data_IF_367455297533
#
_entry.id   IF_367455297533
#
_cell.length_a   1.000
_cell.length_b   1.000
_cell.length_c   1.000
_cell.angle_alpha   90.00
_cell.angle_beta   90.00
_cell.angle_gamma   90.00
#
_symmetry.space_group_name_H-M   'P 1'
#
loop_
_entity.id
_entity.type
_entity.pdbx_description
1 polymer ?
#
# COMPACT_ATOMS: atom_id res chain seq x y z
N UNK A 1 -69.16 32.80 19.69
CA UNK A 1 -67.49 33.52 19.92
C UNK A 1 -66.78 32.26 19.87
N UNK A 2 -66.76 31.57 17.98
CA UNK A 2 -65.86 30.46 18.18
C UNK A 2 -64.24 30.75 18.47
N UNK A 3 -63.67 30.15 19.03
CA UNK A 3 -62.03 29.97 18.94
C UNK A 3 -61.90 29.14 18.23
N UNK A 4 -61.10 29.86 16.90
CA UNK A 4 -60.21 28.40 16.20
C UNK A 4 -58.62 28.13 17.17
N UNK A 5 -58.25 27.11 16.99
CA UNK A 5 -56.99 26.47 17.70
C UNK A 5 -55.97 26.27 16.05
N UNK A 6 -55.11 27.07 16.27
CA UNK A 6 -54.43 27.14 15.22
C UNK A 6 -53.38 25.77 15.41
N UNK A 7 -53.21 25.11 14.88
CA UNK A 7 -52.23 23.72 14.93
C UNK A 7 -50.90 23.90 14.12
N UNK A 8 -49.76 24.80 15.13
CA UNK A 8 -48.86 24.59 14.01
C UNK A 8 -48.05 23.05 13.81
N UNK A 9 -47.64 22.45 12.85
CA UNK A 9 -46.96 21.63 12.46
C UNK A 9 -45.81 21.65 12.40
N UNK A 10 -44.97 21.18 13.50
CA UNK A 10 -43.32 21.24 13.20
C UNK A 10 -42.80 20.56 12.41
N UNK A 11 -42.37 20.57 11.12
CA UNK A 11 -41.54 19.76 9.73
C UNK A 11 -40.28 19.17 10.48
N UNK A 12 -40.49 18.21 10.76
CA UNK A 12 -39.10 17.70 10.69
C UNK A 12 -38.19 17.25 9.53
N UNK A 13 -37.39 18.31 9.32
CA UNK A 13 -36.33 17.67 7.96
C UNK A 13 -35.88 16.92 8.50
N UNK A 14 -35.92 15.30 8.07
CA UNK A 14 -35.14 14.39 8.39
C UNK A 14 -33.94 14.70 6.99
N UNK A 15 -32.86 15.34 7.38
CA UNK A 15 -31.59 15.11 6.35
C UNK A 15 -31.29 14.03 6.17
N UNK A 16 -31.79 13.60 5.04
CA UNK A 16 -31.03 12.49 4.34
C UNK A 16 -29.50 12.66 4.18
N UNK A 17 -29.01 11.70 4.98
CA UNK A 17 -27.55 12.00 4.98
C UNK A 17 -27.29 10.99 3.60
N UNK A 18 -27.39 11.86 2.02
CA UNK A 18 -26.64 11.07 1.39
C UNK A 18 -25.38 10.42 1.78
N UNK A 19 -25.25 9.42 1.35
CA UNK A 19 -24.07 8.50 1.92
C UNK A 19 -22.72 9.19 0.77
N UNK A 20 -21.77 10.13 1.75
CA UNK A 20 -21.03 10.49 0.68
C UNK A 20 -20.19 10.01 -0.73
N UNK A 21 -20.22 10.76 -1.96
CA UNK A 21 -20.30 10.62 -2.91
C UNK A 21 -18.74 10.41 -2.83
N UNK A 22 -17.81 10.01 -3.00
CA UNK A 22 -16.28 9.72 -3.33
C UNK A 22 -15.88 11.11 -4.28
N UNK A 23 -15.02 12.01 -3.65
CA UNK A 23 -15.57 13.13 -4.34
C UNK A 23 -13.51 12.86 -4.34
N UNK A 24 -12.61 13.48 -5.67
CA UNK A 24 -11.85 13.94 -6.00
C UNK A 24 -11.33 15.62 -6.15
N UNK A 25 -10.19 15.63 -5.52
CA UNK A 25 -10.02 17.43 -5.63
C UNK A 25 -8.16 17.28 -5.66
N UNK A 26 -7.81 18.30 -6.58
CA UNK A 26 -6.50 18.85 -6.83
C UNK A 26 -5.75 19.89 -5.53
N UNK A 27 -4.60 19.14 -4.96
CA UNK A 27 -3.94 19.95 -3.80
C UNK A 27 -2.87 20.07 -3.41
N UNK A 28 -2.14 21.27 -2.96
CA UNK A 28 -1.07 21.31 -2.59
C UNK A 28 -0.99 20.39 -1.15
N UNK A 29 0.11 19.01 -1.51
CA UNK A 29 0.63 18.06 -0.38
C UNK A 29 1.80 18.90 0.06
N UNK A 30 2.08 18.91 0.92
CA UNK A 30 3.42 19.57 1.53
C UNK A 30 4.31 20.30 0.60
N UNK A 31 4.01 20.60 -0.51
CA UNK A 31 4.93 21.26 -1.37
C UNK A 31 4.85 20.74 -3.00
N UNK A 32 4.36 19.72 -2.66
CA UNK A 32 4.06 18.90 -3.95
C UNK A 32 2.41 19.64 -4.96
N UNK A 33 2.46 20.55 -5.57
CA UNK A 33 1.55 21.19 -6.58
C UNK A 33 0.32 20.13 -7.44
N UNK A 34 -0.62 20.05 -7.32
CA UNK A 34 -1.69 19.13 -8.03
C UNK A 34 -1.43 17.80 -7.65
N UNK A 35 -1.14 17.45 -6.20
CA UNK A 35 -1.51 16.15 -5.96
C UNK A 35 -2.66 15.94 -5.39
N UNK A 36 -3.19 14.27 -5.68
CA UNK A 36 -4.89 13.70 -5.86
C UNK A 36 -5.39 13.37 -4.43
N UNK A 37 -6.18 14.34 -3.87
CA UNK A 37 -7.21 13.70 -2.62
C UNK A 37 -8.01 13.11 -2.97
N UNK A 38 -8.56 11.85 -2.57
CA UNK A 38 -9.83 11.45 -2.86
C UNK A 38 -10.24 11.06 -1.30
N UNK A 39 -11.77 11.25 -1.55
CA UNK A 39 -12.29 11.25 -0.24
C UNK A 39 -13.56 11.14 -0.04
N UNK A 40 -14.23 10.07 0.74
CA UNK A 40 -15.62 9.63 0.93
C UNK A 40 -16.18 10.49 2.45
N UNK A 41 -15.45 11.18 3.13
CA UNK A 41 -15.84 11.88 4.48
C UNK A 41 -15.50 11.21 5.37
N UNK A 42 -15.28 9.43 5.04
CA UNK A 42 -14.88 8.78 6.63
C UNK A 42 -13.11 8.46 6.45
N UNK A 43 -12.74 8.65 5.50
CA UNK A 43 -11.45 8.08 4.75
C UNK A 43 -10.95 8.93 4.04
N UNK A 44 -9.19 9.22 3.96
CA UNK A 44 -9.16 10.00 2.77
C UNK A 44 -7.93 9.24 2.24
N UNK A 45 -7.56 9.37 1.22
CA UNK A 45 -5.84 8.74 0.50
C UNK A 45 -5.25 9.83 -0.42
N UNK A 46 -3.93 10.17 0.04
CA UNK A 46 -3.58 11.60 -0.94
C UNK A 46 -2.57 10.61 -2.13
N UNK A 47 -2.29 10.63 -3.69
CA UNK A 47 -1.62 10.35 -4.43
C UNK A 47 -1.02 11.37 -5.12
N UNK A 48 -0.35 11.53 -5.37
CA UNK A 48 1.30 12.16 -5.47
C UNK A 48 1.93 12.09 -6.62
N UNK A 49 1.32 12.80 -8.06
CA UNK A 49 2.22 12.36 -9.28
C UNK A 49 3.74 12.69 -9.53
N UNK A 50 4.12 13.32 -8.67
CA UNK A 50 5.61 13.92 -8.89
C UNK A 50 6.12 13.00 -8.82
N UNK A 51 6.00 12.06 -8.06
CA UNK A 51 6.69 10.85 -7.63
C UNK A 51 6.08 9.85 -7.66
N UNK A 52 4.91 9.51 -8.02
CA UNK A 52 4.49 8.29 -8.76
C UNK A 52 3.86 7.83 -7.24
N UNK A 53 3.85 8.18 -6.02
CA UNK A 53 3.12 7.21 -4.84
C UNK A 53 1.69 7.81 -4.08
N UNK A 54 1.33 6.79 -3.83
CA UNK A 54 0.16 7.11 -2.32
C UNK A 54 1.51 7.45 -1.06
N UNK A 55 1.14 8.89 -0.71
CA UNK A 55 1.53 9.86 0.31
C UNK A 55 1.25 9.15 1.72
N UNK A 56 -0.82 9.29 1.66
CA UNK A 56 -1.10 9.34 2.03
C UNK A 56 -2.20 8.76 2.64
N UNK A 57 -2.75 8.02 3.97
CA UNK A 57 -3.84 7.39 3.74
C UNK A 57 -4.54 7.07 5.16
N UNK A 58 -5.60 7.70 5.83
CA UNK A 58 -6.32 7.40 7.31
C UNK A 58 -7.65 8.28 6.99
N UNK A 59 -8.23 7.93 8.22
CA UNK A 59 -9.36 9.06 8.48
C UNK A 59 -9.48 10.29 7.87
N UNK A 60 -10.25 10.76 7.84
CA UNK A 60 -10.15 12.49 7.48
C UNK A 60 -10.10 13.42 8.79
N UNK A 61 -9.05 14.00 8.46
CA UNK A 61 -8.50 15.11 9.79
C UNK A 61 -8.07 13.91 10.38
N UNK A 62 -7.63 13.10 10.31
CA UNK A 62 -6.73 11.63 11.06
C UNK A 62 -5.12 11.42 11.10
N UNK A 63 -4.81 11.04 11.64
CA UNK A 63 -3.25 10.96 11.29
C UNK A 63 -2.93 9.83 10.41
N UNK A 64 -1.76 10.33 9.58
CA UNK A 64 -1.60 9.58 8.21
C UNK A 64 -0.60 8.08 8.87
N UNK A 65 -1.36 7.36 8.73
CA UNK A 65 -0.77 5.81 8.85
C UNK A 65 0.90 5.58 7.82
N UNK A 66 1.05 6.50 6.82
CA UNK A 66 1.93 5.78 5.64
C UNK A 66 3.16 6.92 6.34
N UNK A 67 4.49 6.13 6.20
CA UNK A 67 5.43 6.95 6.48
C UNK A 67 5.88 7.69 5.31
N UNK A 68 6.56 8.93 6.37
CA UNK A 68 6.99 10.07 5.16
C UNK A 68 8.11 10.36 5.53
N UNK A 69 8.90 10.27 4.60
CA UNK A 69 10.41 11.35 4.27
C UNK A 69 10.20 12.77 4.45
N UNK A 70 10.20 13.26 6.04
CA UNK A 70 9.93 15.27 5.89
C UNK A 70 10.89 15.86 5.47
N UNK A 71 11.76 15.48 4.97
CA UNK A 71 13.22 15.97 4.72
C UNK A 71 13.24 16.19 3.28
N UNK A 72 12.10 15.92 2.84
CA UNK A 72 11.78 15.49 0.76
C UNK A 72 10.39 16.25 0.54
N UNK A 73 10.02 16.70 1.34
CA UNK A 73 8.73 17.16 1.45
C UNK A 73 8.56 18.23 0.27
N UNK A 74 7.82 18.10 -0.85
CA UNK A 74 8.04 19.15 -1.97
C UNK A 74 9.04 18.97 -2.75
N UNK A 75 9.86 17.50 -2.61
CA UNK A 75 11.21 17.55 -3.43
C UNK A 75 10.88 16.22 -4.85
N UNK A 76 11.23 17.03 -5.77
CA UNK A 76 11.42 15.76 -6.93
C UNK A 76 13.12 15.41 -7.28
N UNK A 77 13.00 14.28 -7.72
CA UNK A 77 14.24 13.97 -9.00
C UNK A 77 13.97 13.74 -10.01
N UNK A 78 15.40 14.22 -10.91
CA UNK A 78 15.31 13.92 -12.13
C UNK A 78 16.04 12.50 -12.25
N UNK A 79 15.47 11.39 -12.66
CA UNK A 79 15.42 10.28 -13.32
C UNK A 79 17.18 10.01 -13.84
N UNK A 80 17.42 10.56 -14.82
CA UNK A 80 18.26 10.67 -15.59
C UNK A 80 19.40 10.93 -14.82
N UNK A 81 19.33 11.83 -13.67
CA UNK A 81 20.52 11.94 -12.80
C UNK A 81 20.56 11.37 -11.88
N UNK A 82 20.00 10.40 -11.02
CA UNK A 82 19.79 9.57 -9.55
C UNK A 82 20.35 8.37 -10.04
N UNK A 83 21.14 8.60 -9.17
CA UNK A 83 22.07 7.04 -8.88
C UNK A 83 21.97 6.46 -7.58
N UNK A 84 21.28 6.95 -6.79
CA UNK A 84 21.24 6.52 -5.49
C UNK A 84 19.23 6.76 -5.22
N UNK A 85 18.92 5.29 -4.17
CA UNK A 85 18.08 5.75 -3.52
C UNK A 85 16.70 6.60 -3.16
N UNK A 86 16.27 7.37 -3.72
CA UNK A 86 15.40 8.36 -3.09
C UNK A 86 14.22 8.18 -2.05
N UNK A 87 14.52 8.11 -0.72
CA UNK A 87 13.09 7.31 -0.12
C UNK A 87 12.13 8.31 0.21
N UNK A 88 10.86 8.82 -0.60
CA UNK A 88 9.99 9.69 0.05
C UNK A 88 9.15 9.05 1.04
N UNK A 89 8.66 7.92 0.79
CA UNK A 89 8.04 7.18 1.84
C UNK A 89 6.85 6.36 1.06
N UNK A 90 5.89 6.45 1.45
CA UNK A 90 4.48 6.18 1.21
C UNK A 90 4.29 4.63 0.17
N UNK A 91 3.57 4.50 -0.41
CA UNK A 91 3.12 3.21 -0.89
C UNK A 91 3.74 3.18 -2.44
N UNK A 92 4.20 2.62 -3.20
CA UNK A 92 4.60 2.23 -4.82
C UNK A 92 4.74 0.21 -5.08
N UNK A 93 4.91 0.21 -6.55
CA UNK A 93 4.96 -0.65 -7.29
C UNK A 93 6.26 -0.66 -7.51
N UNK A 94 7.08 -2.20 -7.32
CA UNK A 94 8.21 -2.66 -7.93
C UNK A 94 8.13 -3.97 -9.03
N UNK A 95 8.75 -4.67 -9.60
CA UNK A 95 8.94 -5.96 -10.25
C UNK A 95 9.20 -6.48 -9.47
N UNK A 96 8.89 -8.01 -8.86
CA UNK A 96 9.62 -8.85 -8.23
C UNK A 96 9.91 -9.68 -9.07
N UNK A 97 10.79 -10.53 -8.81
CA UNK A 97 11.65 -10.89 -7.52
C UNK A 97 12.94 -9.84 -7.79
N UNK A 98 13.54 -9.20 -6.78
CA UNK A 98 14.42 -8.15 -6.29
C UNK A 98 16.25 -8.84 -7.22
N UNK A 99 15.84 -9.60 -6.60
CA UNK A 99 17.42 -10.83 -7.26
C UNK A 99 17.91 -10.47 -8.83
N UNK A 100 16.95 -9.86 -9.28
CA UNK A 100 17.16 -9.84 -11.08
C UNK A 100 17.85 -8.64 -11.56
N UNK A 101 17.30 -7.30 -10.52
CA UNK A 101 17.94 -5.65 -10.55
C UNK A 101 18.38 -5.68 -9.65
N UNK A 102 18.96 -6.28 -8.46
CA UNK A 102 19.53 -5.51 -7.99
C UNK A 102 19.12 -4.75 -6.83
N UNK A 103 19.92 -3.77 -6.86
CA UNK A 103 19.66 -2.49 -5.98
C UNK A 103 20.57 -1.19 -6.55
N UNK A 104 19.84 0.29 -6.34
CA UNK A 104 18.50 0.59 -6.28
C UNK A 104 17.84 0.17 -7.45
N UNK A 105 16.07 0.71 -6.55
CA UNK A 105 15.22 0.43 -7.41
C UNK A 105 15.37 0.92 -8.56
N UNK A 106 14.47 0.82 -9.81
CA UNK A 106 14.82 1.80 -11.09
C UNK A 106 13.71 3.30 -10.81
N UNK A 107 14.48 4.37 -10.81
CA UNK A 107 13.90 5.33 -10.90
C UNK A 107 13.05 5.95 -11.65
N UNK A 108 12.59 5.63 -12.71
CA UNK A 108 11.95 5.79 -13.28
C UNK A 108 9.96 5.12 -13.27
N UNK A 109 10.83 3.69 -12.22
CA UNK A 109 9.07 3.33 -11.41
C UNK A 109 9.06 3.90 -10.07
N UNK A 110 10.14 4.27 -9.90
CA UNK A 110 9.91 4.88 -8.35
C UNK A 110 10.97 6.37 -7.78
N UNK A 111 9.76 6.83 -7.68
CA UNK A 111 10.15 8.48 -7.64
C UNK A 111 10.11 9.33 -8.96
N UNK A 112 9.79 8.97 -9.92
CA UNK A 112 9.14 9.80 -11.30
C UNK A 112 7.97 10.19 -11.54
N UNK A 113 8.03 11.41 -12.10
CA UNK A 113 6.58 11.51 -12.56
C UNK A 113 5.55 10.84 -13.43
N UNK A 114 4.12 10.39 -12.33
CA UNK A 114 3.10 9.45 -13.15
C UNK A 114 2.30 10.54 -13.96
N UNK A 115 1.43 9.84 -15.06
CA UNK A 115 1.07 10.41 -15.50
C UNK A 115 -1.02 9.89 -14.99
N UNK A 116 -1.59 10.69 -14.33
CA UNK A 116 -3.14 10.64 -13.64
C UNK A 116 -3.83 11.22 -14.65
N UNK A 117 -5.34 10.05 -14.73
CA UNK A 117 -6.46 10.61 -15.27
C UNK A 117 -7.56 10.28 -14.12
N UNK A 118 -8.57 11.50 -13.78
CA UNK A 118 -9.58 11.35 -12.98
C UNK A 118 -10.50 10.59 -13.88
N UNK A 119 -11.03 9.30 -13.49
CA UNK A 119 -11.87 8.46 -14.37
C UNK A 119 -13.52 8.93 -13.30
N UNK A 120 -14.62 9.03 -14.81
CA UNK A 120 -16.21 9.48 -14.54
C UNK A 120 -16.83 9.34 -13.08
N UNK A 121 -16.09 7.95 -12.42
CA UNK A 121 -16.73 7.38 -11.43
C UNK A 121 -15.62 7.38 -10.12
N UNK A 122 -15.21 8.80 -9.70
CA UNK A 122 -14.26 8.99 -8.89
C UNK A 122 -13.02 8.38 -8.77
N UNK A 123 -12.38 7.18 -9.87
CA UNK A 123 -11.18 6.33 -9.71
C UNK A 123 -10.10 7.11 -10.14
N UNK A 124 -8.93 6.92 -9.38
CA UNK A 124 -7.59 7.52 -10.12
C UNK A 124 -7.20 6.47 -10.74
N UNK A 125 -6.54 6.78 -12.28
CA UNK A 125 -6.00 5.99 -13.26
C UNK A 125 -4.37 6.78 -13.49
N UNK A 126 -3.37 5.66 -12.66
CA UNK A 126 -2.06 6.10 -12.80
C UNK A 126 -1.34 5.64 -13.57
N UNK A 127 -0.79 6.15 -14.50
CA UNK A 127 0.33 5.87 -15.30
C UNK A 127 1.93 6.03 -14.97
N UNK A 128 2.69 4.73 -14.84
CA UNK A 128 4.17 4.89 -14.31
C UNK A 128 4.69 5.55 -16.27
N UNK A 129 6.07 6.05 -15.84
CA UNK A 129 7.22 6.11 -17.22
C UNK A 129 6.95 4.83 -17.44
N UNK A 130 8.03 3.97 -18.84
CA UNK A 130 8.25 2.67 -19.36
C UNK A 130 9.41 3.32 -18.61
N UNK A 131 9.74 1.78 -17.99
CA UNK A 131 11.36 1.26 -17.43
C UNK A 131 11.86 0.31 -18.15
N UNK A 132 12.72 1.21 -19.04
CA UNK A 132 13.77 0.24 -20.15
C UNK A 132 14.43 -0.57 -19.25
N UNK A 133 14.79 -0.31 -18.05
CA UNK A 133 15.48 -1.47 -17.70
C UNK A 133 15.09 -3.24 -17.37
N UNK A 134 13.69 -2.29 -17.15
CA UNK A 134 12.94 -3.86 -17.27
C UNK A 134 11.69 -4.48 -17.88
N UNK A 135 11.70 -3.55 -18.97
CA UNK A 135 10.86 -3.51 -20.28
C UNK A 135 9.57 -3.57 -19.81
N UNK A 136 9.10 -3.23 -19.28
CA UNK A 136 7.63 -2.66 -18.33
C UNK A 136 7.46 -1.43 -18.17
N UNK A 137 5.84 -0.83 -17.85
CA UNK A 137 5.22 0.15 -17.16
C UNK A 137 4.02 -0.86 -16.63
N UNK A 138 3.74 -0.05 -15.43
CA UNK A 138 2.83 0.09 -14.15
C UNK A 138 1.38 0.77 -14.75
N UNK A 139 0.42 0.39 -14.31
CA UNK A 139 -1.13 0.82 -14.80
C UNK A 139 -1.73 0.75 -13.45
N UNK A 140 -1.78 2.03 -12.62
CA UNK A 140 -2.77 1.39 -10.97
C UNK A 140 -4.01 2.07 -11.28
N UNK A 141 -5.60 1.73 -11.24
CA UNK A 141 -6.17 2.17 -10.75
C UNK A 141 -6.64 1.72 -9.34
N UNK A 142 -7.29 3.21 -8.69
CA UNK A 142 -7.34 3.36 -7.21
C UNK A 142 -8.59 3.45 -7.06
N UNK A 143 -9.46 3.21 -5.93
CA UNK A 143 -10.72 2.89 -5.43
C UNK A 143 -10.84 3.16 -4.61
N UNK A 144 -11.74 4.32 -4.10
CA UNK A 144 -11.78 4.56 -2.49
C UNK A 144 -13.42 4.02 -2.79
N UNK A 145 -13.77 3.42 -1.66
CA UNK A 145 -15.21 2.76 -0.85
C UNK A 145 -16.52 3.99 -1.06
N UNK A 146 -17.39 3.69 -1.65
CA UNK A 146 -18.55 5.03 -1.41
C UNK A 146 -18.34 5.46 0.26
N UNK A 147 -18.20 4.63 1.08
CA UNK A 147 -18.45 4.09 2.42
C UNK A 147 -17.32 3.70 3.23
N UNK A 148 -17.00 3.89 4.42
CA UNK A 148 -16.08 3.35 5.33
C UNK A 148 -14.33 3.39 4.85
N UNK A 149 -13.62 2.73 5.06
CA UNK A 149 -12.28 2.78 4.89
C UNK A 149 -11.80 2.19 3.82
N UNK A 150 -12.50 1.24 2.99
CA UNK A 150 -11.87 0.46 1.98
C UNK A 150 -11.32 1.40 0.64
N UNK A 151 -9.85 0.94 0.81
CA UNK A 151 -9.53 1.42 -0.73
C UNK A 151 -9.07 -0.21 -1.41
N UNK A 152 -8.94 -0.04 -2.99
CA UNK A 152 -8.95 -1.14 -3.82
C UNK A 152 -7.89 -0.83 -4.66
N UNK A 153 -6.72 -1.22 -4.65
CA UNK A 153 -5.66 -1.41 -6.31
C UNK A 153 -6.09 -2.35 -6.99
N UNK A 154 -6.33 -1.54 -8.39
CA UNK A 154 -6.05 -2.48 -9.55
C UNK A 154 -4.03 -2.56 -10.10
N UNK A 155 -3.75 -3.15 -9.97
CA UNK A 155 -1.94 -3.00 -10.04
C UNK A 155 -2.25 -3.69 -11.37
N UNK A 156 -1.91 -3.22 -12.73
CA UNK A 156 -1.40 -4.21 -13.70
C UNK A 156 -0.03 -3.81 -14.41
N UNK A 157 0.87 -4.60 -14.91
CA UNK A 157 2.20 -4.30 -15.10
C UNK A 157 1.88 -5.07 -16.70
N UNK A 158 3.04 -4.50 -17.16
CA UNK A 158 2.20 -4.68 -19.00
C UNK A 158 3.91 -4.63 -19.67
N UNK A 159 3.98 -5.45 -20.35
CA UNK A 159 5.66 -5.95 -20.94
C UNK A 159 5.60 -5.00 -22.30
N UNK A 160 6.09 -3.86 -22.16
CA UNK A 160 6.64 -2.84 -23.05
C UNK A 160 7.50 -3.07 -23.97
N UNK A 161 8.66 -4.72 -23.77
CA UNK A 161 10.00 -4.82 -24.19
C UNK A 161 9.35 -5.26 -25.86
N UNK A 162 10.18 -5.87 -26.72
CA UNK A 162 10.13 -6.93 -27.79
C UNK A 162 10.42 -8.28 -27.56
N UNK A 163 10.42 -8.76 -26.34
CA UNK A 163 10.67 -10.17 -25.82
C UNK A 163 10.30 -10.72 -24.97
N UNK A 164 10.02 -11.21 -24.54
CA UNK A 164 9.18 -11.85 -23.43
C UNK A 164 9.93 -11.68 -21.73
N UNK A 165 9.35 -11.07 -21.01
CA UNK A 165 9.32 -10.82 -19.56
C UNK A 165 8.37 -11.96 -18.41
N UNK A 166 9.11 -11.81 -17.37
CA UNK A 166 9.08 -12.67 -16.39
C UNK A 166 9.37 -12.16 -14.84
N UNK A 167 7.83 -11.43 -14.12
CA UNK A 167 7.82 -10.80 -13.75
C UNK A 167 7.04 -10.94 -12.43
N UNK A 168 6.79 -10.36 -11.03
CA UNK A 168 5.43 -10.54 -10.17
C UNK A 168 5.25 -8.83 -10.03
N UNK A 169 4.11 -8.23 -9.55
CA UNK A 169 3.94 -6.89 -9.58
C UNK A 169 4.00 -7.38 -7.83
N UNK A 170 4.55 -5.82 -7.26
CA UNK A 170 5.33 -5.97 -5.74
C UNK A 170 4.66 -4.75 -5.49
N UNK A 171 3.98 -4.59 -4.54
CA UNK A 171 3.33 -3.70 -3.76
C UNK A 171 4.11 -3.33 -2.49
N UNK A 172 4.44 -2.04 -2.24
CA UNK A 172 5.57 -1.96 -1.13
C UNK A 172 5.06 -0.68 -0.33
N UNK A 173 4.66 -0.81 0.91
CA UNK A 173 3.90 -0.11 1.42
C UNK A 173 4.54 0.46 2.90
N UNK A 174 4.93 1.66 3.03
CA UNK A 174 6.48 1.87 4.04
C UNK A 174 5.00 2.42 4.86
N UNK A 175 4.68 2.12 6.48
CA UNK A 175 3.94 2.39 7.30
C UNK A 175 4.71 3.11 8.52
N UNK A 176 4.40 4.46 9.16
CA UNK A 176 5.10 5.39 10.28
C UNK A 176 5.72 4.60 11.59
N UNK A 177 6.44 3.84 11.62
CA UNK A 177 6.38 3.44 13.43
C UNK A 177 5.46 2.78 14.04
N UNK A 178 5.05 1.62 13.26
CA UNK A 178 3.46 0.92 14.13
C UNK A 178 4.15 0.34 15.13
N UNK A 179 3.28 -0.10 16.19
CA UNK A 179 3.69 -1.03 17.31
C UNK A 179 3.46 -1.89 17.41
N UNK A 180 3.49 -2.60 16.00
CA UNK A 180 3.37 -4.06 15.65
C UNK A 180 3.21 -4.28 14.77
N UNK A 181 3.94 -5.46 13.56
CA UNK A 181 3.32 -5.95 12.63
C UNK A 181 3.07 -7.35 12.53
N UNK A 182 1.89 -8.24 11.54
CA UNK A 182 1.41 -9.04 11.65
C UNK A 182 1.14 -10.09 10.18
N UNK A 183 0.84 -11.25 9.91
CA UNK A 183 0.89 -11.65 9.00
C UNK A 183 0.15 -13.09 9.47
N UNK A 184 -0.33 -14.14 8.97
CA UNK A 184 -0.78 -15.62 9.26
C UNK A 184 0.18 -16.68 9.45
N UNK A 185 0.37 -17.18 10.58
CA UNK A 185 1.55 -18.21 10.39
C UNK A 185 0.89 -19.29 9.70
N UNK A 186 1.92 -19.76 8.09
CA UNK A 186 1.03 -21.31 7.22
C UNK A 186 1.81 -22.60 7.70
N UNK A 187 1.72 -22.76 8.31
CA UNK A 187 2.93 -24.19 8.74
C UNK A 187 2.78 -25.42 7.47
N UNK A 188 1.79 -25.14 6.76
CA UNK A 188 1.43 -26.49 5.58
C UNK A 188 1.66 -26.01 3.94
N UNK A 189 2.51 -24.54 4.27
CA UNK A 189 2.77 -24.41 3.10
C UNK A 189 4.67 -24.76 2.85
N UNK A 190 5.23 -23.69 2.24
CA UNK A 190 6.78 -24.67 2.10
C UNK A 190 7.80 -23.89 2.66
N UNK A 191 7.40 -22.91 3.68
CA UNK A 191 7.75 -22.59 4.96
C UNK A 191 7.44 -23.13 6.64
N UNK A 192 8.07 -24.65 6.97
CA UNK A 192 7.21 -25.26 8.19
C UNK A 192 7.47 -24.58 9.38
N UNK A 193 8.16 -23.75 9.16
CA UNK A 193 7.80 -22.46 10.77
C UNK A 193 6.69 -21.95 10.54
N UNK A 194 6.46 -21.73 9.32
CA UNK A 194 4.65 -20.76 9.01
C UNK A 194 5.18 -19.33 8.86
N UNK A 195 6.58 -19.50 8.18
CA UNK A 195 6.97 -18.03 8.16
C UNK A 195 9.22 -18.03 7.06
N UNK A 196 9.06 -17.38 6.05
CA UNK A 196 10.40 -17.73 6.08
C UNK A 196 11.22 -16.75 6.43
N UNK A 197 12.78 -16.80 6.34
CA UNK A 197 13.77 -16.07 7.03
C UNK A 197 14.79 -15.21 5.52
N UNK A 198 14.81 -14.30 5.50
CA UNK A 198 15.71 -13.50 4.41
C UNK A 198 17.41 -14.00 5.18
N UNK A 199 18.09 -14.32 3.97
CA UNK A 199 19.61 -14.18 4.66
C UNK A 199 19.70 -12.92 5.00
N UNK A 200 20.92 -12.78 5.75
CA UNK A 200 21.36 -11.39 6.32
C UNK A 200 20.36 -10.10 6.65
N UNK A 201 18.81 -10.87 6.68
CA UNK A 201 18.07 -10.20 7.80
C UNK A 201 17.21 -10.28 8.61
N UNK A 202 17.95 -11.72 9.44
CA UNK A 202 16.59 -12.09 10.75
C UNK A 202 16.81 -10.91 11.80
N UNK A 203 15.49 -11.06 12.35
CA UNK A 203 14.72 -10.16 13.44
C UNK A 203 15.98 -10.35 14.61
N UNK A 204 15.90 -9.19 15.56
CA UNK A 204 16.68 -8.73 16.60
C UNK A 204 15.92 -9.90 17.72
N UNK A 205 17.03 -10.41 18.46
CA UNK A 205 16.13 -11.35 19.91
C UNK A 205 14.64 -9.90 20.49
N UNK A 206 13.61 -11.18 20.34
CA UNK A 206 12.55 -10.50 20.90
C UNK A 206 11.85 -9.70 20.37
N UNK A 207 11.93 -9.31 18.59
CA UNK A 207 11.57 -8.97 17.50
C UNK A 207 10.02 -9.94 16.96
N UNK A 208 10.16 -11.24 16.76
CA UNK A 208 9.79 -11.47 16.28
C UNK A 208 9.05 -12.47 17.18
N UNK A 209 7.93 -12.79 16.92
CA UNK A 209 7.01 -13.66 17.74
C UNK A 209 5.89 -14.55 16.84
N UNK A 210 5.64 -15.68 17.25
CA UNK A 210 4.59 -16.17 16.65
C UNK A 210 3.18 -16.73 17.71
N UNK A 211 2.41 -16.88 18.09
CA UNK A 211 1.15 -16.72 18.44
C UNK A 211 0.01 -17.17 18.08
N UNK A 212 -0.91 -17.79 18.11
CA UNK A 212 -2.21 -17.64 18.02
C UNK A 212 -2.84 -17.81 16.27
N UNK A 213 -1.48 -18.67 15.64
CA UNK A 213 -1.68 -18.78 13.86
C UNK A 213 -1.24 -17.68 13.52
N UNK A 214 -0.82 -16.57 14.25
CA UNK A 214 0.07 -15.31 13.33
C UNK A 214 1.41 -15.03 13.66
N UNK A 215 2.51 -14.51 12.90
CA UNK A 215 3.97 -14.23 13.05
C UNK A 215 3.39 -12.55 13.29
N UNK A 216 4.41 -12.17 14.34
CA UNK A 216 4.06 -10.53 14.35
C UNK A 216 5.92 -10.42 14.07
N UNK A 217 6.20 -9.35 13.66
CA UNK A 217 7.35 -8.35 13.73
C UNK A 217 7.49 -7.06 14.28
N UNK A 218 8.18 -6.78 15.17
CA UNK A 218 8.52 -5.52 15.83
C UNK A 218 9.93 -4.99 15.08
N UNK A 219 10.04 -3.60 14.65
CA UNK A 219 10.92 -2.92 14.41
C UNK A 219 11.98 -2.79 15.30
N UNK A 220 13.63 -3.11 15.08
CA UNK A 220 15.25 -3.16 16.13
C UNK A 220 15.27 -1.52 15.34
N UNK A 221 15.59 -1.07 16.57
CA UNK A 221 16.58 0.92 16.74
C UNK A 221 17.17 0.24 15.42
N UNK A 222 18.51 -0.78 15.89
CA UNK A 222 19.18 -1.29 15.44
C UNK A 222 19.72 -2.23 13.87
N UNK A 223 18.80 -2.69 13.91
CA UNK A 223 18.94 -3.80 12.54
C UNK A 223 17.89 -4.34 11.98
N UNK A 224 17.83 -3.95 10.31
CA UNK A 224 16.95 -4.39 9.55
C UNK A 224 16.63 -6.05 9.55
N UNK A 225 15.02 -6.28 8.91
CA UNK A 225 15.06 -7.60 9.47
C UNK A 225 13.84 -7.88 7.97
N UNK A 226 13.59 -9.22 7.51
CA UNK A 226 12.64 -9.27 6.43
C UNK A 226 12.36 -10.50 7.01
N UNK A 227 11.15 -10.73 6.99
CA UNK A 227 10.23 -11.91 6.85
C UNK A 227 9.23 -12.11 5.73
N UNK A 228 8.81 -13.77 5.26
CA UNK A 228 7.77 -13.73 4.28
C UNK A 228 7.14 -14.45 4.98
N UNK A 229 5.85 -14.97 3.96
CA UNK A 229 4.96 -15.61 4.42
C UNK A 229 3.87 -16.36 2.85
N UNK A 230 3.73 -17.72 2.83
CA UNK A 230 3.22 -18.44 1.88
C UNK A 230 1.45 -18.37 2.37
N UNK A 231 1.08 -17.71 3.24
CA UNK A 231 -0.90 -17.96 3.96
C UNK A 231 -1.45 -17.97 2.85
N UNK A 232 -1.88 -18.56 1.78
CA UNK A 232 -3.32 -18.47 1.62
C UNK A 232 -4.82 -17.69 2.18
N UNK A 233 -4.75 -17.15 3.18
CA UNK A 233 -5.35 -15.85 3.78
C UNK A 233 -5.25 -14.68 3.02
N UNK A 234 -4.09 -14.60 2.88
CA UNK A 234 -3.62 -12.78 1.97
C UNK A 234 -3.64 -11.78 2.82
N UNK A 235 -3.51 -11.66 3.67
CA UNK A 235 -3.72 -10.76 4.81
C UNK A 235 -2.04 -10.34 5.47
N UNK A 236 -1.86 -8.85 5.55
CA UNK A 236 -0.97 -8.91 6.61
C UNK A 236 -1.31 -7.42 7.22
N UNK A 237 -0.91 -7.02 8.41
CA UNK A 237 -1.37 -6.02 9.07
C UNK A 237 -0.28 -5.28 10.01
N UNK A 238 -0.45 -4.15 9.99
CA UNK A 238 0.01 -2.55 10.93
C UNK A 238 -0.56 -2.44 12.00
N UNK A 239 -0.44 -2.33 13.02
CA UNK A 239 -1.33 -1.46 14.13
C UNK A 239 -0.15 -0.32 14.48
N UNK A 240 -1.08 0.56 14.62
CA UNK A 240 -0.47 2.18 15.45
C UNK A 240 -1.21 2.23 16.57
N UNK A 241 -1.26 2.62 17.49
CA UNK A 241 -2.67 3.07 18.66
C UNK A 241 -3.37 2.24 18.46
N UNK A 242 -4.48 2.87 18.31
CA UNK A 242 -5.90 2.11 18.27
C UNK A 242 -5.89 1.91 16.93
N UNK A 243 -5.10 2.33 15.39
CA UNK A 243 -5.30 2.48 14.54
C UNK A 243 -5.02 0.79 13.89
N UNK A 244 -5.72 -0.26 12.88
CA UNK A 244 -4.86 -1.14 12.16
C UNK A 244 -5.71 -0.97 10.85
N UNK A 245 -4.05 -1.21 10.42
CA UNK A 245 -4.07 -1.03 8.49
C UNK A 245 -4.30 -2.47 8.17
N UNK A 246 -4.96 -3.06 7.53
CA UNK A 246 -4.50 -4.32 7.00
C UNK A 246 -5.11 -4.24 5.31
N UNK A 247 -4.15 -5.07 4.89
CA UNK A 247 -3.73 -5.20 3.56
C UNK A 247 -3.53 -6.75 3.15
N UNK A 248 -4.30 -6.61 1.91
CA UNK A 248 -4.62 -7.90 1.97
C UNK A 248 -4.88 -8.14 0.13
N UNK A 249 -4.86 -9.76 -0.62
CA UNK A 249 -4.57 -9.75 -1.83
C UNK A 249 -5.56 -11.16 -1.85
N UNK A 250 -5.88 -12.14 -3.00
CA UNK A 250 -5.92 -13.45 -3.06
C UNK A 250 -4.92 -14.12 -3.35
N UNK A 251 -4.89 -15.27 -2.96
CA UNK A 251 -3.70 -16.02 -2.99
C UNK A 251 -4.42 -17.36 -4.07
N UNK A 252 -3.31 -17.08 -5.06
CA UNK A 252 -3.68 -18.33 -6.14
C UNK A 252 -2.81 -19.59 -6.21
N UNK A 253 -3.53 -20.74 -5.82
CA UNK A 253 -3.01 -21.76 -5.51
C UNK A 253 -2.20 -22.45 -6.74
N UNK A 254 -1.12 -23.22 -6.76
CA UNK A 254 -0.27 -23.90 -7.91
C UNK A 254 0.63 -22.93 -8.69
N UNK A 255 0.17 -21.50 -8.45
CA UNK A 255 1.21 -20.65 -9.26
C UNK A 255 2.80 -20.34 -7.70
N UNK A 256 3.47 -20.07 -9.04
CA UNK A 256 4.81 -19.36 -8.46
C UNK A 256 4.90 -18.21 -7.75
N UNK A 257 5.40 -18.07 -6.62
CA UNK A 257 5.77 -16.46 -6.25
C UNK A 257 7.30 -16.24 -5.78
N UNK A 258 7.79 -15.10 -5.64
CA UNK A 258 8.99 -14.87 -5.53
C UNK A 258 9.21 -15.00 -4.45
N UNK A 259 10.82 -15.10 -3.93
CA UNK A 259 11.16 -15.22 -2.34
C UNK A 259 10.98 -16.42 -1.91
N UNK A 260 10.74 -17.55 -2.14
CA UNK A 260 10.75 -18.76 -1.51
C UNK A 260 8.98 -19.17 -1.23
N UNK A 261 8.29 -18.60 -2.48
CA UNK A 261 7.06 -18.52 -2.27
C UNK A 261 6.68 -17.91 -2.05
N UNK A 262 6.71 -16.65 -1.21
CA UNK A 262 5.99 -15.41 -0.22
C UNK A 262 5.49 -14.59 -1.43
N UNK A 263 4.00 -14.72 -0.65
CA UNK A 263 2.92 -13.63 -0.92
C UNK A 263 2.62 -12.61 -0.07
N UNK A 264 3.54 -12.88 1.05
CA UNK A 264 3.19 -11.73 2.28
C UNK A 264 4.67 -11.17 2.65
N UNK A 265 5.21 -10.38 2.75
CA UNK A 265 6.69 -9.50 3.60
C UNK A 265 6.24 -8.33 4.44
N UNK A 266 7.23 -8.90 5.39
CA UNK A 266 7.37 -7.59 6.16
C UNK A 266 8.96 -7.39 6.41
N UNK A 267 9.33 -5.66 5.65
CA UNK A 267 10.40 -5.58 6.12
C UNK A 267 10.61 -4.37 6.99
N UNK A 268 11.61 -4.27 8.03
CA UNK A 268 11.55 -3.46 8.96
C UNK A 268 12.89 -2.52 8.89
N UNK A 269 13.07 -1.38 9.23
CA UNK A 269 14.39 -0.32 9.04
C UNK A 269 14.73 0.22 10.28
N UNK A 270 16.06 0.57 10.70
CA UNK A 270 16.38 0.87 11.87
C UNK A 270 16.52 2.27 11.92
N UNK A 271 16.77 3.14 12.72
CA UNK A 271 17.02 3.95 13.11
C UNK A 271 17.99 4.85 12.34
N UNK A 272 18.28 6.23 11.76
CA UNK A 272 17.02 6.95 12.09
C UNK A 272 15.76 6.99 11.46
N UNK A 273 15.38 6.73 10.22
CA UNK A 273 14.39 6.01 9.50
C UNK A 273 13.36 5.08 10.03
N UNK A 274 12.34 5.38 10.53
CA UNK A 274 11.47 4.52 11.65
C UNK A 274 10.37 4.26 10.71
N UNK A 275 10.67 2.98 9.50
CA UNK A 275 9.12 2.70 9.06
C UNK A 275 9.33 1.05 9.15
N UNK A 276 7.98 0.63 8.76
CA UNK A 276 8.18 -0.95 8.44
C UNK A 276 7.78 -0.79 7.10
N UNK A 277 8.34 -1.56 5.71
CA UNK A 277 7.43 -2.19 4.85
C UNK A 277 6.04 -3.25 4.50
N UNK A 278 5.36 -3.26 4.54
CA UNK A 278 3.91 -4.33 4.08
C UNK A 278 4.00 -3.88 2.89
N UNK A 279 4.11 -5.62 2.41
CA UNK A 279 4.68 -5.91 1.10
C UNK A 279 4.01 -7.06 0.77
N UNK A 280 3.03 -6.75 -0.54
CA UNK A 280 2.12 -7.95 -1.15
C UNK A 280 2.85 -8.34 -2.83
N UNK A 281 3.20 -9.75 -2.44
CA UNK A 281 2.84 -10.04 -4.23
C UNK A 281 2.52 -10.69 -4.69
N UNK A 282 2.42 -10.30 -6.36
CA UNK A 282 1.54 -11.11 -7.20
C UNK A 282 2.55 -12.21 -7.37
N UNK A 283 1.63 -12.87 -8.58
CA UNK A 283 2.39 -14.57 -8.66
C UNK A 283 3.50 -14.14 -9.50
N UNK A 284 4.49 -14.45 -9.87
CA UNK A 284 5.05 -14.86 -11.15
C UNK A 284 4.73 -14.83 -12.22
N UNK A 285 4.46 -13.71 -13.55
CA UNK A 285 4.36 -14.13 -14.73
C UNK A 285 4.75 -14.06 -15.82
N UNK A 286 4.94 -15.19 -16.64
CA UNK A 286 5.71 -14.99 -18.50
C UNK A 286 5.01 -14.07 -19.08
N UNK A 287 4.96 -12.87 -19.57
CA UNK A 287 4.62 -11.73 -20.11
C UNK A 287 5.07 -12.18 -21.91
N UNK A 288 4.67 -12.16 -22.98
CA UNK A 288 5.06 -11.81 -24.04
C UNK A 288 5.13 -10.57 -24.39
N UNK A 289 5.82 -9.63 -25.38
CA UNK A 289 5.89 -8.75 -25.62
C UNK A 289 4.26 -8.24 -26.30
N UNK A 290 3.95 -6.65 -25.19
CA UNK A 290 2.55 -6.39 -25.15
C UNK A 290 1.38 -6.89 -24.19
N UNK A 291 1.73 -8.18 -23.49
CA UNK A 291 1.31 -8.68 -22.92
C UNK A 291 1.01 -8.09 -21.44
N UNK A 292 -0.38 -8.37 -20.47
CA UNK A 292 0.11 -7.82 -18.79
C UNK A 292 -0.45 -8.51 -17.86
N UNK A 293 -0.09 -8.21 -16.74
CA UNK A 293 -0.68 -9.50 -15.91
C UNK A 293 -1.04 -8.17 -14.48
N UNK A 294 -2.40 -8.38 -13.79
CA UNK A 294 -3.15 -7.51 -13.05
C UNK A 294 -2.72 -8.14 -11.54
N UNK A 295 -2.72 -7.71 -10.57
CA UNK A 295 -2.55 -7.92 -9.28
C UNK A 295 -3.28 -6.85 -8.09
N UNK A 296 -4.99 -7.63 -7.56
CA UNK A 296 -5.65 -6.52 -6.76
C UNK A 296 -5.65 -6.74 -5.46
N UNK A 297 -5.02 -5.51 -5.17
CA UNK A 297 -5.23 -5.78 -3.60
C UNK A 297 -6.25 -4.88 -3.10
N UNK A 298 -5.99 -4.96 -1.46
CA UNK A 298 -6.83 -3.80 -0.88
C UNK A 298 -6.21 -4.01 0.94
N UNK A 299 -6.83 -2.35 0.80
CA UNK A 299 -6.31 -1.54 2.00
C UNK A 299 -7.75 -1.61 2.76
N UNK A 300 -8.05 -1.69 4.38
CA UNK A 300 -8.54 -1.62 5.09
C UNK A 300 -8.33 -1.28 6.62
N UNK A 301 -8.68 0.14 6.75
CA UNK A 301 -8.37 1.18 8.06
C UNK A 301 -9.26 0.51 9.07
N UNK A 302 -8.94 0.35 10.22
CA UNK A 302 -9.81 0.01 11.59
C UNK A 302 -9.52 0.51 12.68
N UNK A 303 -10.64 1.21 13.65
CA UNK A 303 -9.85 1.42 15.15
C UNK A 303 -10.11 0.06 15.78
N UNK A 304 -9.53 -0.35 16.60
CA UNK A 304 -9.31 -1.71 17.58
C UNK A 304 -8.91 -1.10 18.89
N UNK A 305 -9.69 -2.01 19.81
CA UNK A 305 -9.51 -1.38 21.78
C UNK A 305 -8.21 -1.59 21.56
N UNK A 306 -7.55 -1.01 22.86
CA UNK A 306 -6.17 -1.25 23.35
C UNK A 306 -6.11 -2.58 23.91
N UNK A 307 -7.06 -2.91 24.55
CA UNK A 307 -6.89 -4.52 25.04
C UNK A 307 -6.58 -5.75 24.21
N UNK A 308 -6.53 -5.54 22.89
CA UNK A 308 -5.64 -6.82 21.72
C UNK A 308 -4.13 -6.68 22.36
N UNK A 309 -3.50 -5.71 22.95
CA UNK A 309 -2.44 -5.51 22.99
C UNK A 309 -1.46 -6.69 24.34
N UNK A 310 -1.80 -7.74 24.92
CA UNK A 310 -1.62 -8.40 25.52
C UNK A 310 -1.43 -9.42 25.10
#
# INVERSE_FOLDING_TARGET
>A
MLRMAVWAGTLLLIGDRMLGAVTVQRINYYGWEGAYRMTNGTAELVFVPQIGRVMRYGYVGGANLLWENAALWGRTSDPAQTTDWINYGGDKLWPAPQERWGWPPDPALDGSPHAVTVLPDSRLRVESPVSEKHGIRFVREITLAASGTEVTFLNTMINVSDHEQRWSVWQVTQIDDPDVTEMPSYTRGRNPKGYYLFKDADPAAGMLTQEKGRVRLRRSAVKASKIGGDSPQGWIAARRGTLRLTMSAAYEPGQEYPDNGSMLEIYTNPDPLRYIELELLGPIRTLRPGAQTSFTTRWRLERVSQTETR
#
